data_IF_373679159729
#
_entry.id   IF_373679159729
#
_cell.length_a   1.000
_cell.length_b   1.000
_cell.length_c   1.000
_cell.angle_alpha   90.00
_cell.angle_beta   90.00
_cell.angle_gamma   90.00
#
_symmetry.space_group_name_H-M   'P 1'
#
loop_
_entity.id
_entity.type
_entity.pdbx_description
1 polymer ?
#
# COMPACT_ATOMS: atom_id res chain seq x y z
N UNK A 1 -6.16 -11.06 14.98
CA UNK A 1 -6.60 -10.70 13.25
C UNK A 1 -7.37 -10.51 12.49
N UNK A 2 -7.67 -9.70 11.63
CA UNK A 2 -8.38 -9.64 10.32
C UNK A 2 -8.44 -10.32 9.32
N UNK A 3 -9.15 -11.11 8.40
CA UNK A 3 -8.69 -12.05 7.40
C UNK A 3 -7.65 -10.89 6.39
N UNK A 4 -8.24 -9.95 6.65
CA UNK A 4 -6.78 -8.93 5.47
C UNK A 4 -5.61 -8.58 6.52
N UNK A 5 -5.37 -8.67 7.53
CA UNK A 5 -4.35 -8.82 8.22
C UNK A 5 -3.43 -9.95 7.86
N UNK A 6 -3.99 -11.31 7.75
CA UNK A 6 -3.64 -12.38 7.50
C UNK A 6 -3.20 -12.92 6.13
N UNK A 7 -3.79 -12.15 4.96
CA UNK A 7 -3.33 -11.82 3.67
C UNK A 7 -2.13 -11.24 3.16
N UNK A 8 -2.08 -10.14 4.22
CA UNK A 8 -0.82 -8.89 3.79
C UNK A 8 0.49 -9.61 4.68
N UNK A 9 -0.08 -10.20 5.52
CA UNK A 9 0.96 -11.20 6.02
C UNK A 9 1.83 -12.05 5.62
N UNK A 10 1.00 -12.82 4.80
CA UNK A 10 1.24 -13.96 4.21
C UNK A 10 2.17 -13.44 2.76
N UNK A 11 1.37 -12.77 1.97
CA UNK A 11 1.70 -12.12 1.14
C UNK A 11 3.32 -11.43 1.32
N UNK A 12 3.78 -10.96 2.71
CA UNK A 12 5.22 -10.15 3.26
C UNK A 12 5.88 -11.40 3.06
N UNK A 13 5.29 -12.92 3.46
CA UNK A 13 6.49 -13.84 3.81
C UNK A 13 6.36 -14.16 2.89
N UNK A 14 5.58 -14.89 1.80
CA UNK A 14 5.58 -15.25 0.32
C UNK A 14 7.25 -14.12 -0.52
N UNK A 15 6.95 -12.79 -0.56
CA UNK A 15 7.73 -12.33 -0.90
C UNK A 15 9.46 -12.21 -0.49
N UNK A 16 9.05 -12.51 0.80
CA UNK A 16 10.12 -12.34 1.82
C UNK A 16 11.12 -13.83 1.05
N UNK A 17 10.22 -14.41 0.96
CA UNK A 17 10.68 -16.26 0.29
C UNK A 17 11.54 -16.11 -1.06
N UNK A 18 10.57 -15.34 -1.50
CA UNK A 18 11.00 -15.20 -3.79
C UNK A 18 12.23 -14.29 -3.10
N UNK A 19 12.72 -13.24 -2.40
CA UNK A 19 13.96 -12.36 -2.76
C UNK A 19 14.76 -13.59 -1.92
N UNK A 20 15.01 -14.27 -0.80
CA UNK A 20 15.72 -15.51 0.02
C UNK A 20 16.35 -15.93 -1.38
N UNK A 21 14.89 -16.83 -2.20
CA UNK A 21 15.57 -17.48 -3.72
C UNK A 21 16.40 -16.82 -4.37
N UNK A 22 15.77 -15.55 -4.77
CA UNK A 22 16.29 -14.53 -6.31
C UNK A 22 18.05 -14.28 -5.61
N UNK A 23 18.16 -14.13 -3.93
CA UNK A 23 19.55 -13.75 -3.65
C UNK A 23 20.29 -14.71 -3.73
N UNK A 24 19.93 -15.84 -3.57
CA UNK A 24 20.79 -17.25 -3.99
C UNK A 24 20.67 -18.18 -5.03
N UNK A 25 20.02 -17.35 -6.25
CA UNK A 25 19.98 -17.66 -7.53
C UNK A 25 21.72 -17.70 -8.29
N UNK A 26 22.22 -18.39 -8.94
CA UNK A 26 23.13 -18.24 -9.82
C UNK A 26 22.76 -17.54 -10.65
N UNK A 27 23.82 -16.36 -10.78
CA UNK A 27 23.87 -15.47 -12.13
C UNK A 27 24.21 -16.90 -13.30
N UNK A 28 23.43 -16.50 -14.77
CA UNK A 28 24.19 -17.02 -15.55
C UNK A 28 25.28 -16.86 -16.18
N UNK A 29 26.33 -17.57 -16.98
CA UNK A 29 27.87 -17.70 -16.87
C UNK A 29 28.12 -16.66 -17.96
N UNK A 30 26.83 -16.08 -18.89
CA UNK A 30 27.09 -15.04 -19.41
C UNK A 30 27.54 -13.47 -18.75
N UNK A 31 26.65 -13.66 -17.19
CA UNK A 31 26.72 -12.20 -16.46
C UNK A 31 27.92 -12.47 -15.61
N UNK A 32 28.49 -13.79 -15.70
CA UNK A 32 29.12 -14.06 -14.22
C UNK A 32 30.58 -12.97 -14.50
N UNK A 33 31.17 -12.51 -13.46
CA UNK A 33 31.79 -11.38 -13.62
C UNK A 33 31.65 -9.91 -14.14
N UNK A 34 30.50 -9.73 -14.25
CA UNK A 34 29.82 -8.28 -14.43
C UNK A 34 29.29 -7.81 -13.41
N UNK A 35 29.82 -7.21 -12.59
CA UNK A 35 29.26 -6.49 -11.53
C UNK A 35 27.97 -5.57 -11.30
N UNK A 36 27.88 -4.92 -12.34
CA UNK A 36 26.56 -4.18 -12.56
C UNK A 36 25.74 -4.93 -13.50
N UNK A 37 25.80 -5.65 -14.19
CA UNK A 37 24.67 -6.66 -14.65
C UNK A 37 23.98 -7.68 -13.31
N UNK A 38 25.38 -8.21 -12.93
CA UNK A 38 24.95 -9.22 -11.92
C UNK A 38 24.05 -8.40 -10.79
N UNK A 39 24.29 -6.90 -10.00
CA UNK A 39 23.75 -6.38 -9.26
C UNK A 39 22.12 -6.48 -9.79
N UNK A 40 22.36 -5.65 -11.25
CA UNK A 40 20.66 -5.48 -11.71
C UNK A 40 20.04 -6.37 -11.64
N UNK A 41 20.54 -7.58 -12.13
CA UNK A 41 19.62 -8.82 -11.85
C UNK A 41 19.09 -9.36 -11.13
N UNK A 42 19.45 -9.26 -9.82
CA UNK A 42 18.77 -9.53 -7.85
C UNK A 42 18.06 -7.78 -7.77
N UNK A 43 18.35 -7.00 -8.03
CA UNK A 43 18.15 -5.85 -7.41
C UNK A 43 16.45 -5.24 -8.37
N UNK A 44 16.78 -6.04 -9.48
CA UNK A 44 15.22 -5.68 -10.20
C UNK A 44 14.06 -6.02 -9.29
N UNK A 45 13.48 -7.24 -9.04
CA UNK A 45 13.29 -8.22 -7.56
C UNK A 45 12.79 -7.23 -6.78
N UNK A 46 13.79 -7.11 -5.98
CA UNK A 46 13.76 -5.87 -4.96
C UNK A 46 13.50 -4.57 -5.05
N UNK A 47 13.77 -4.13 -6.21
CA UNK A 47 12.96 -2.76 -6.03
C UNK A 47 11.16 -2.74 -6.67
N UNK A 48 11.26 -3.86 -7.44
CA UNK A 48 9.43 -4.46 -7.39
C UNK A 48 8.97 -4.87 -5.97
N UNK A 49 9.82 -4.92 -5.25
CA UNK A 49 9.26 -5.37 -4.10
C UNK A 49 8.87 -3.97 -3.15
N UNK A 50 9.83 -3.29 -3.39
CA UNK A 50 10.09 -1.87 -2.22
C UNK A 50 8.75 -1.12 -2.83
N UNK A 51 8.64 -0.85 -4.20
CA UNK A 51 8.07 -0.34 -5.19
C UNK A 51 6.29 -0.46 -4.65
N UNK A 52 5.75 -2.38 -4.37
CA UNK A 52 4.95 -2.93 -4.13
C UNK A 52 4.41 -2.49 -2.84
N UNK A 53 5.51 -2.58 -2.07
CA UNK A 53 5.12 -2.16 0.05
C UNK A 53 4.38 -0.44 -0.47
N UNK A 54 5.38 0.88 -1.28
CA UNK A 54 5.34 1.75 -1.01
C UNK A 54 3.84 2.11 -1.53
N UNK A 55 3.38 1.36 -2.81
CA UNK A 55 2.02 1.67 -2.87
C UNK A 55 1.14 1.15 -2.34
N UNK A 56 1.34 0.14 -1.47
CA UNK A 56 0.09 -0.30 -0.71
C UNK A 56 -0.02 0.21 0.71
N UNK A 57 1.62 1.24 1.07
CA UNK A 57 1.23 2.13 2.25
C UNK A 57 0.49 3.62 1.83
N UNK A 58 0.67 3.68 0.20
CA UNK A 58 0.48 4.96 -0.26
C UNK A 58 -1.60 4.76 -0.39
N UNK A 59 -1.55 3.50 -1.15
CA UNK A 59 -3.39 3.22 -1.02
C UNK A 59 -4.05 3.07 0.36
N UNK A 60 -3.22 2.73 1.43
CA UNK A 60 -4.14 2.81 2.58
C UNK A 60 -4.18 4.59 3.17
N UNK A 61 -3.14 5.34 2.85
CA UNK A 61 -3.06 6.51 3.18
C UNK A 61 -4.17 6.88 2.81
N UNK A 62 -4.45 6.75 1.23
CA UNK A 62 -5.48 7.17 0.72
C UNK A 62 -6.62 7.17 1.32
N UNK A 63 -7.17 5.90 1.60
CA UNK A 63 -8.33 5.33 2.14
C UNK A 63 -8.51 6.25 3.50
N UNK A 64 -7.33 6.20 4.17
CA UNK A 64 -7.48 6.88 5.43
C UNK A 64 -7.86 8.32 4.78
N UNK A 65 -7.49 9.39 4.40
CA UNK A 65 -7.59 10.19 4.14
C UNK A 65 -9.18 10.90 3.62
N UNK A 66 -9.62 9.55 2.79
CA UNK A 66 -10.90 9.91 1.97
C UNK A 66 -11.98 9.07 3.61
N UNK A 67 -11.82 8.69 3.89
CA UNK A 67 -12.47 8.37 5.18
C UNK A 67 -13.09 9.96 6.60
N UNK A 68 -11.34 10.20 6.76
CA UNK A 68 -11.35 11.25 7.10
C UNK A 68 -12.10 12.07 7.15
N UNK A 69 -12.12 12.71 5.15
CA UNK A 69 -12.69 13.80 4.45
C UNK A 69 -14.54 13.18 4.86
N UNK A 70 -14.55 11.95 4.52
CA UNK A 70 -16.27 12.05 4.88
C UNK A 70 -16.54 11.66 6.15
N UNK A 71 -16.00 11.43 7.46
CA UNK A 71 -16.04 11.87 8.78
C UNK A 71 -16.17 13.18 9.41
N UNK A 72 -14.97 13.92 8.39
CA UNK A 72 -15.35 15.25 8.51
C UNK A 72 -16.47 16.56 7.94
N UNK A 73 -17.46 15.56 7.10
CA UNK A 73 -18.66 16.06 6.57
C UNK A 73 -20.01 16.29 7.96
N UNK A 74 -19.76 18.09 8.23
CA UNK A 74 -20.42 18.67 9.40
C UNK A 74 -21.69 17.82 9.86
N UNK A 75 -22.24 17.44 11.02
CA UNK A 75 -23.55 16.82 11.49
C UNK A 75 -23.87 18.37 11.65
N UNK A 76 -23.45 19.68 11.69
CA UNK A 76 -23.92 21.15 11.80
C UNK A 76 -24.69 21.15 10.87
N UNK A 77 -24.11 21.15 9.13
CA UNK A 77 -25.37 21.03 8.28
C UNK A 77 -26.51 21.15 8.16
N UNK A 78 -26.51 19.38 8.45
CA UNK A 78 -27.87 18.95 8.53
C UNK A 78 -28.66 19.45 9.84
N UNK A 79 -28.23 19.96 11.45
CA UNK A 79 -28.22 20.88 12.43
C UNK A 79 -28.77 21.88 12.00
N UNK A 80 -28.11 23.07 11.50
CA UNK A 80 -28.47 24.55 11.41
C UNK A 80 -29.08 24.32 9.82
N UNK A 81 -29.40 23.29 9.03
CA UNK A 81 -30.59 23.54 7.87
C UNK A 81 -31.90 23.10 8.44
N UNK A 82 -31.91 22.45 9.43
CA UNK A 82 -33.32 21.78 9.88
C UNK A 82 -33.66 23.13 10.88
N UNK A 83 -32.43 23.34 11.21
CA UNK A 83 -33.11 24.97 12.26
C UNK A 83 -33.52 26.10 11.48
N UNK A 84 -33.32 26.44 10.32
CA UNK A 84 -33.56 27.24 9.38
C UNK A 84 -34.61 26.57 8.79
N UNK A 85 -34.91 25.63 8.13
CA UNK A 85 -36.45 24.95 7.84
C UNK A 85 -37.86 25.03 8.85
N UNK A 86 -37.73 25.01 10.37
CA UNK A 86 -38.31 24.94 11.58
C UNK A 86 -38.74 26.64 11.72
N UNK A 87 -37.98 27.65 11.66
CA UNK A 87 -38.06 29.25 11.62
C UNK A 87 -39.21 29.93 10.80
N UNK A 88 -38.77 28.95 9.40
CA UNK A 88 -39.52 29.63 8.12
C UNK A 88 -41.40 28.87 8.34
N UNK A 89 -41.50 28.50 9.18
CA UNK A 89 -42.70 27.27 8.96
C UNK A 89 -43.52 28.21 10.46
N UNK A 90 -43.04 29.13 11.14
CA UNK A 90 -43.44 30.00 12.35
C UNK A 90 -43.46 31.49 11.99
#
# INVERSE_FOLDING_TARGET
MTRKEIIILSAGIGFLIIWIIDLNAPTPVEIQGNFWLEIYFHYVWLMFGLGSLLYFQYSKNLRIKEEEKKAGEPKQDIRSRAMKSNKRKN
#
